data_IF_921589211435
#
_entry.id   IF_921589211435
#
_cell.length_a   1.000
_cell.length_b   1.000
_cell.length_c   1.000
_cell.angle_alpha   90.00
_cell.angle_beta   90.00
_cell.angle_gamma   90.00
#
_symmetry.space_group_name_H-M   'P 1'
#
loop_
_entity.id
_entity.type
_entity.pdbx_description
1 polymer ?
#
# COMPACT_ATOMS: atom_id res chain seq x y z
N UNK A 1 -1.89 8.86 6.78
CA UNK A 1 -0.66 8.31 7.22
C UNK A 1 0.27 9.43 7.42
N UNK A 2 0.54 10.53 8.51
CA UNK A 2 1.81 11.00 8.66
C UNK A 2 3.11 10.60 9.01
N UNK A 3 4.17 10.54 8.26
CA UNK A 3 5.55 10.12 8.19
C UNK A 3 6.05 11.50 8.43
N UNK A 4 7.57 11.57 9.95
CA UNK A 4 8.13 12.46 10.01
C UNK A 4 9.48 12.09 9.87
N UNK A 5 10.68 12.36 9.18
CA UNK A 5 11.70 11.94 8.77
C UNK A 5 13.12 13.34 9.69
N UNK A 6 13.66 12.85 10.53
CA UNK A 6 14.78 13.33 11.09
C UNK A 6 16.07 12.71 10.77
N UNK A 7 16.87 13.69 10.22
CA UNK A 7 18.15 13.52 9.96
C UNK A 7 19.17 13.93 10.93
N UNK A 8 19.99 12.76 11.66
CA UNK A 8 21.26 13.01 12.40
C UNK A 8 22.59 12.55 11.88
N UNK A 9 22.37 12.15 10.59
CA UNK A 9 23.56 11.76 10.18
C UNK A 9 24.26 12.88 8.79
N UNK A 10 24.80 12.30 7.80
CA UNK A 10 25.47 12.47 6.88
C UNK A 10 24.39 11.96 5.34
N UNK A 11 23.66 10.67 5.83
CA UNK A 11 22.92 10.43 4.81
C UNK A 11 21.48 11.38 4.68
N UNK A 12 21.31 11.75 3.46
CA UNK A 12 20.52 12.49 2.83
C UNK A 12 19.45 11.28 2.04
N UNK A 13 18.28 11.01 2.63
CA UNK A 13 17.45 9.53 1.45
C UNK A 13 16.86 10.81 0.72
N UNK A 14 16.51 10.00 -0.51
CA UNK A 14 16.03 10.71 -1.69
C UNK A 14 14.29 11.01 -1.35
N UNK A 15 13.64 11.79 -1.55
CA UNK A 15 11.96 11.69 -2.14
C UNK A 15 11.44 10.91 -2.17
N UNK A 16 12.00 10.13 -2.87
CA UNK A 16 11.45 8.60 -3.77
C UNK A 16 11.58 7.82 -2.57
N UNK A 17 12.80 7.68 -1.98
CA UNK A 17 12.77 6.56 -1.06
C UNK A 17 11.79 7.33 0.40
N UNK A 18 11.68 8.27 0.88
CA UNK A 18 10.60 8.59 2.18
C UNK A 18 9.23 8.18 1.36
N UNK A 19 8.78 8.49 0.07
CA UNK A 19 7.42 8.50 -0.46
C UNK A 19 7.24 6.51 -0.63
N UNK A 20 7.90 6.02 -0.83
CA UNK A 20 8.37 4.75 -0.80
C UNK A 20 8.12 3.75 0.43
N UNK A 21 8.65 4.31 1.63
CA UNK A 21 8.43 4.03 3.02
C UNK A 21 7.16 4.57 3.24
N UNK A 22 6.95 5.68 3.01
CA UNK A 22 5.33 5.91 3.24
C UNK A 22 4.28 4.76 2.74
N UNK A 23 4.86 4.87 1.63
CA UNK A 23 3.19 3.68 0.85
C UNK A 23 3.53 2.13 1.29
N UNK A 24 5.05 2.30 1.43
CA UNK A 24 5.20 0.96 2.50
C UNK A 24 4.35 0.42 3.72
N UNK A 25 4.10 1.75 4.74
CA UNK A 25 3.48 1.96 5.77
C UNK A 25 2.20 1.67 5.41
N UNK A 26 1.92 2.54 4.76
CA UNK A 26 0.14 2.39 4.43
C UNK A 26 -0.21 0.96 4.29
N UNK A 27 0.52 0.27 3.36
CA UNK A 27 0.14 -1.14 3.11
C UNK A 27 0.29 -1.87 4.23
N UNK A 28 1.29 -2.07 5.00
CA UNK A 28 1.28 -2.79 6.05
C UNK A 28 -0.04 -2.28 7.31
N UNK A 29 -0.38 -1.37 7.70
CA UNK A 29 -1.45 -0.45 8.37
C UNK A 29 -2.53 -1.24 7.34
N UNK A 30 -3.24 -1.39 5.88
CA UNK A 30 -4.03 -1.82 5.73
C UNK A 30 -3.92 -3.33 6.25
N UNK A 31 -2.62 -4.10 5.55
CA UNK A 31 -3.04 -5.18 6.25
C UNK A 31 -3.31 -5.71 7.72
N UNK A 32 -2.99 -4.94 8.45
CA UNK A 32 -3.49 -4.94 9.99
C UNK A 32 -5.03 -3.95 9.79
N UNK A 33 -5.61 -3.68 9.05
CA UNK A 33 -7.76 -3.46 8.90
C UNK A 33 -6.91 -2.14 9.74
N UNK A 34 -6.59 -1.38 10.26
CA UNK A 34 -6.15 0.26 10.26
C UNK A 34 -6.87 0.70 9.66
N UNK A 35 -8.39 1.00 9.79
CA UNK A 35 -9.40 1.85 9.10
C UNK A 35 -8.82 2.95 8.56
N UNK A 36 -8.43 3.85 9.73
CA UNK A 36 -8.16 5.10 9.51
C UNK A 36 -6.71 5.68 9.50
N UNK A 37 -5.94 5.06 8.21
CA UNK A 37 -4.43 4.81 8.54
C UNK A 37 -3.88 7.00 8.13
N UNK A 38 -4.87 7.73 7.49
CA UNK A 38 -4.66 9.22 7.31
C UNK A 38 -4.15 9.77 8.72
N UNK A 39 -4.94 9.12 10.31
CA UNK A 39 -4.52 10.05 11.21
C UNK A 39 -3.58 9.36 12.43
N UNK A 40 -3.20 8.39 11.51
CA UNK A 40 -1.56 7.51 11.93
C UNK A 40 -0.21 8.68 11.64
N UNK A 41 0.65 8.61 12.56
CA UNK A 41 1.88 9.35 13.18
C UNK A 41 3.02 8.28 13.52
N UNK A 42 3.86 8.56 12.30
CA UNK A 42 5.08 7.80 12.94
C UNK A 42 6.38 8.70 12.24
N UNK A 43 6.96 8.53 13.66
CA UNK A 43 8.67 9.43 13.56
C UNK A 43 9.42 8.11 12.73
N UNK A 44 10.65 8.96 12.22
CA UNK A 44 11.62 7.86 11.29
C UNK A 44 12.96 8.64 11.39
N UNK A 45 13.83 7.97 12.35
CA UNK A 45 15.23 8.94 12.44
C UNK A 45 16.49 7.74 11.77
N UNK A 46 17.03 8.63 11.28
CA UNK A 46 18.49 8.25 10.42
C UNK A 46 19.75 8.29 11.13
N UNK A 47 20.17 7.84 11.64
CA UNK A 47 21.52 8.05 12.64
C UNK A 47 22.58 7.34 12.60
N UNK A 48 24.25 7.49 12.90
CA UNK A 48 25.05 7.03 13.15
C UNK A 48 25.46 5.87 14.04
N UNK A 49 26.06 5.32 13.75
CA UNK A 49 26.37 3.60 14.63
C UNK A 49 26.46 4.20 16.08
N UNK A 50 26.79 5.12 16.32
CA UNK A 50 27.46 5.60 18.28
C UNK A 50 26.46 6.12 18.34
N UNK A 51 25.37 6.42 17.94
CA UNK A 51 23.91 7.18 18.42
C UNK A 51 22.90 6.01 18.93
N UNK A 52 22.80 5.02 18.16
CA UNK A 52 21.99 4.20 17.95
C UNK A 52 22.54 3.10 18.64
N UNK A 53 23.59 2.76 19.12
CA UNK A 53 24.23 1.95 20.28
C UNK A 53 23.87 2.40 21.32
N UNK A 54 24.28 4.06 21.85
CA UNK A 54 23.69 4.56 22.65
C UNK A 54 22.35 4.53 23.19
N UNK A 55 21.29 4.37 22.24
CA UNK A 55 20.17 4.21 22.56
C UNK A 55 20.15 2.68 22.46
N UNK A 56 20.42 1.75 22.12
CA UNK A 56 20.73 0.30 22.58
C UNK A 56 21.15 0.24 23.77
N UNK A 57 22.16 0.67 24.45
CA UNK A 57 22.45 0.62 25.91
C UNK A 57 21.86 1.40 26.69
N UNK A 58 20.56 2.28 26.80
CA UNK A 58 19.86 3.15 27.29
C UNK A 58 18.85 2.86 27.95
N UNK A 59 18.06 2.09 26.49
CA UNK A 59 16.58 1.61 26.44
C UNK A 59 16.62 -0.03 26.49
N UNK A 60 17.35 -0.19 25.87
CA UNK A 60 17.96 -1.97 26.25
C UNK A 60 18.76 -3.04 26.68
N UNK A 61 19.63 -1.94 27.75
CA UNK A 61 20.92 -2.27 28.06
C UNK A 61 21.70 -3.46 27.59
N UNK A 62 21.66 -3.17 26.06
CA UNK A 62 22.77 -3.61 25.18
C UNK A 62 23.48 -2.73 24.70
N UNK A 63 25.11 -2.79 25.25
CA UNK A 63 25.64 -1.68 24.63
C UNK A 63 26.68 -2.23 23.55
N UNK A 64 25.63 -2.38 22.60
CA UNK A 64 26.44 -2.79 21.23
C UNK A 64 25.42 -1.72 19.82
N UNK A 65 26.20 -1.96 18.88
CA UNK A 65 25.55 -1.33 17.49
C UNK A 65 24.07 -2.51 17.12
N UNK A 66 23.40 -1.65 16.51
CA UNK A 66 21.89 -2.39 15.84
C UNK A 66 21.99 -1.78 14.68
N UNK A 67 21.02 -2.23 13.72
CA UNK A 67 20.37 -1.57 12.52
C UNK A 67 19.31 -1.09 13.07
N UNK A 68 18.54 -1.36 13.81
CA UNK A 68 17.10 -0.63 13.56
C UNK A 68 16.93 -0.51 15.16
N UNK A 69 16.07 0.09 16.16
CA UNK A 69 15.04 0.24 16.75
C UNK A 69 13.81 1.05 16.76
N UNK A 70 13.14 -0.08 17.49
CA UNK A 70 11.71 0.64 17.29
C UNK A 70 10.86 0.72 18.56
N UNK A 71 10.10 1.98 18.95
CA UNK A 71 10.02 2.44 20.27
C UNK A 71 8.48 2.92 20.00
N UNK A 72 7.40 1.48 20.48
CA UNK A 72 6.04 1.85 20.89
C UNK A 72 5.75 3.22 21.55
N UNK A 73 4.83 4.42 21.09
CA UNK A 73 4.33 5.31 21.71
C UNK A 73 2.71 4.85 22.40
N UNK A 74 1.87 4.11 21.47
CA UNK A 74 0.54 3.95 21.48
C UNK A 74 -0.20 5.22 21.95
N UNK A 75 0.08 6.06 21.94
CA UNK A 75 -0.68 7.49 22.62
C UNK A 75 -2.01 8.09 21.33
N UNK A 76 -2.88 8.00 21.78
CA UNK A 76 -4.07 8.50 21.47
C UNK A 76 -4.22 10.08 21.62
N UNK A 77 -4.13 10.82 20.66
CA UNK A 77 -4.78 12.21 21.31
C UNK A 77 -6.09 12.25 20.13
N UNK A 78 -6.93 13.55 19.99
CA UNK A 78 -8.03 13.40 19.36
C UNK A 78 -8.73 13.51 18.00
N UNK A 79 -7.04 13.64 17.48
CA UNK A 79 -7.21 13.92 16.14
C UNK A 79 -5.55 13.06 15.75
N UNK A 80 -4.99 12.61 16.11
CA UNK A 80 -3.83 12.06 16.25
C UNK A 80 -3.51 10.03 16.74
N UNK A 81 -3.32 9.31 16.31
CA UNK A 81 -2.42 8.18 17.04
C UNK A 81 -1.09 8.41 16.80
N UNK A 82 -0.44 8.20 17.22
CA UNK A 82 0.91 8.42 17.66
C UNK A 82 1.61 6.87 17.35
N UNK A 83 1.81 6.04 16.30
CA UNK A 83 2.37 5.25 16.78
C UNK A 83 3.41 4.65 17.00
N UNK A 84 4.37 5.43 16.91
CA UNK A 84 6.16 5.47 17.51
C UNK A 84 6.87 5.60 17.02
N UNK A 85 8.21 5.43 17.07
CA UNK A 85 9.40 6.10 16.19
C UNK A 85 10.31 4.93 16.34
N UNK A 86 10.96 5.17 14.88
CA UNK A 86 11.74 4.13 14.33
C UNK A 86 12.93 4.84 13.82
N UNK A 87 14.70 3.93 14.49
CA UNK A 87 15.58 4.80 14.51
C UNK A 87 16.66 3.85 14.25
N UNK A 88 17.10 4.32 12.64
CA UNK A 88 17.71 3.26 11.90
C UNK A 88 19.21 3.85 11.34
N UNK A 89 20.11 2.69 11.91
CA UNK A 89 21.30 3.47 11.63
C UNK A 89 21.52 3.04 9.85
N UNK A 90 22.13 3.81 9.26
CA UNK A 90 22.34 4.12 7.73
C UNK A 90 23.64 3.26 7.14
N UNK A 91 24.38 2.83 7.90
CA UNK A 91 25.83 2.55 8.07
C UNK A 91 25.87 0.72 8.02
N UNK A 92 25.06 0.88 9.23
CA UNK A 92 24.52 -0.77 9.21
C UNK A 92 23.84 -1.86 8.57
N UNK A 93 22.58 -0.19 7.87
CA UNK A 93 22.06 -1.00 6.97
C UNK A 93 22.56 -1.15 5.44
N UNK A 94 23.48 -0.26 5.02
CA UNK A 94 24.42 -0.23 4.10
C UNK A 94 25.66 -1.70 3.99
N UNK A 95 25.86 -2.01 5.24
CA UNK A 95 26.72 -3.41 5.37
C UNK A 95 25.92 -4.72 5.57
N UNK A 96 24.53 -4.46 5.52
CA UNK A 96 23.78 -5.56 5.51
C UNK A 96 23.53 -5.73 4.10
N UNK A 97 22.86 -4.55 3.62
CA UNK A 97 22.42 -4.30 2.17
C UNK A 97 24.01 -5.26 1.33
N UNK A 98 24.95 -4.75 1.47
CA UNK A 98 26.46 -5.67 0.60
C UNK A 98 26.61 -7.06 0.92
N UNK A 99 26.12 -7.27 1.93
CA UNK A 99 25.93 -8.64 2.69
C UNK A 99 25.43 -9.69 1.93
N UNK A 100 23.78 -8.85 1.69
CA UNK A 100 22.50 -9.74 1.08
C UNK A 100 22.79 -9.64 -0.43
N UNK A 101 23.50 -8.55 -1.06
CA UNK A 101 23.48 -8.10 -2.35
C UNK A 101 22.24 -7.30 -3.45
N UNK A 102 21.76 -6.47 -2.33
CA UNK A 102 20.61 -5.30 -2.88
C UNK A 102 20.86 -3.64 -2.32
N UNK A 103 19.97 -3.28 -2.53
CA UNK A 103 20.22 -1.43 -2.79
C UNK A 103 20.13 -1.43 -1.28
N UNK A 104 21.15 -0.12 -0.88
CA UNK A 104 20.63 0.55 0.97
C UNK A 104 19.08 0.72 0.35
N UNK A 105 18.67 1.90 -0.25
CA UNK A 105 17.25 1.87 -0.26
C UNK A 105 16.03 0.65 0.30
N UNK A 106 16.69 -0.37 -0.40
CA UNK A 106 16.02 -1.36 -0.47
C UNK A 106 16.11 -2.08 1.18
N UNK A 107 17.12 -2.23 1.59
CA UNK A 107 17.26 -2.49 3.03
C UNK A 107 16.90 -1.83 3.77
N UNK A 108 17.10 -0.54 3.91
CA UNK A 108 16.02 0.86 4.55
C UNK A 108 14.88 0.35 4.51
N UNK A 109 13.83 0.23 3.34
CA UNK A 109 12.48 0.02 3.29
C UNK A 109 12.14 -1.03 4.25
N UNK A 110 12.91 -2.38 3.72
CA UNK A 110 12.98 -3.71 4.72
C UNK A 110 12.89 -3.45 6.22
N UNK A 111 13.78 -2.97 6.87
CA UNK A 111 14.00 -2.30 8.32
C UNK A 111 12.80 -1.95 8.77
N UNK A 112 12.62 -0.52 7.83
CA UNK A 112 11.20 -0.04 7.87
C UNK A 112 10.12 -0.67 8.50
N UNK A 113 9.95 -1.50 7.31
CA UNK A 113 8.76 -2.06 7.33
C UNK A 113 8.57 -3.17 8.92
N UNK A 114 9.56 -3.79 9.23
CA UNK A 114 10.05 -4.72 9.85
C UNK A 114 9.77 -4.11 11.51
N UNK A 115 10.11 -2.78 11.47
CA UNK A 115 9.59 -1.84 12.42
C UNK A 115 8.73 -1.43 12.69
N UNK A 116 7.94 -1.55 11.28
CA UNK A 116 6.10 -1.27 12.12
C UNK A 116 5.97 -2.05 12.62
N UNK A 117 5.76 -3.59 12.07
CA UNK A 117 5.43 -4.45 12.99
C UNK A 117 5.77 -4.37 14.69
N UNK A 118 6.76 -4.10 14.92
CA UNK A 118 7.26 -3.71 15.90
C UNK A 118 5.93 -2.98 16.79
N UNK A 119 6.05 -1.84 16.25
CA UNK A 119 4.61 -0.55 16.83
C UNK A 119 3.64 -1.21 16.74
N UNK A 120 3.09 -2.20 15.93
CA UNK A 120 1.82 -2.21 16.29
C UNK A 120 2.15 -3.77 16.73
N UNK A 121 2.96 -4.33 17.70
CA UNK A 121 3.10 -4.98 18.94
C UNK A 121 3.93 -6.59 18.10
N UNK A 122 4.03 -6.72 17.37
CA UNK A 122 4.22 -7.97 17.05
C UNK A 122 5.91 -8.13 17.35
N UNK A 123 6.29 -8.91 17.58
CA UNK A 123 7.72 -9.55 18.15
C UNK A 123 8.45 -10.73 17.87
N UNK A 124 9.44 -11.44 17.97
CA UNK A 124 9.98 -12.68 17.43
C UNK A 124 11.20 -13.39 18.84
N UNK A 125 10.46 -13.41 19.49
CA UNK A 125 11.15 -13.42 21.12
C UNK A 125 10.75 -15.26 21.02
N UNK A 126 10.37 -15.86 20.37
CA UNK A 126 9.72 -17.39 20.12
C UNK A 126 9.10 -17.44 18.89
N UNK A 127 9.36 -18.94 18.30
CA UNK A 127 9.29 -19.27 16.99
C UNK A 127 8.10 -19.16 16.93
N UNK A 128 7.11 -19.27 17.29
CA UNK A 128 5.64 -18.77 16.81
C UNK A 128 5.14 -17.22 16.51
N UNK A 129 5.94 -16.35 17.40
CA UNK A 129 5.59 -15.14 17.28
C UNK A 129 6.92 -14.38 16.03
N UNK A 130 7.79 -15.00 15.98
CA UNK A 130 8.19 -14.95 14.67
C UNK A 130 7.58 -15.11 13.33
N UNK A 131 7.35 -16.53 14.01
CA UNK A 131 6.57 -16.92 12.56
C UNK A 131 5.13 -15.61 11.82
N UNK A 132 4.72 -15.96 12.91
CA UNK A 132 3.55 -14.61 12.82
C UNK A 132 3.95 -13.25 12.00
N UNK A 133 5.03 -12.82 12.45
CA UNK A 133 5.25 -11.68 12.51
C UNK A 133 5.80 -11.60 10.85
N UNK A 134 7.09 -12.49 10.39
CA UNK A 134 7.12 -12.58 9.02
C UNK A 134 6.45 -13.23 7.95
N UNK A 135 4.85 -13.53 8.40
CA UNK A 135 4.01 -13.72 7.70
C UNK A 135 3.03 -12.27 7.42
N UNK A 136 3.26 -11.49 8.16
CA UNK A 136 2.42 -10.03 7.99
C UNK A 136 3.55 -9.43 6.93
N UNK A 137 4.81 -9.22 7.24
CA UNK A 137 5.43 -8.70 6.48
C UNK A 137 5.40 -9.51 5.13
N UNK A 138 5.62 -10.31 5.05
CA UNK A 138 5.18 -10.98 3.73
C UNK A 138 4.40 -10.47 3.06
N UNK A 139 3.29 -10.96 3.29
CA UNK A 139 1.55 -10.31 3.03
C UNK A 139 1.83 -8.56 2.30
N UNK A 140 2.45 -7.90 3.34
CA UNK A 140 2.62 -6.61 3.05
C UNK A 140 3.59 -6.02 1.77
N UNK A 141 4.41 -6.71 1.61
CA UNK A 141 5.23 -6.62 0.29
C UNK A 141 5.05 -7.09 -0.55
N UNK A 142 3.74 -8.29 -0.60
CA UNK A 142 3.40 -8.76 -1.70
C UNK A 142 2.10 -8.15 -2.12
N UNK A 143 1.43 -7.35 -1.37
CA UNK A 143 0.46 -6.57 -1.75
C UNK A 143 0.94 -5.48 -2.44
N UNK A 144 1.84 -5.12 -1.51
CA UNK A 144 2.73 -3.24 -2.06
C UNK A 144 3.17 -4.10 -3.70
N UNK A 145 3.68 -5.16 -3.70
CA UNK A 145 4.37 -5.33 -5.34
C UNK A 145 2.98 -5.80 -5.73
N UNK A 146 1.58 -6.37 -5.43
CA UNK A 146 0.82 -6.16 -6.72
C UNK A 146 0.31 -4.49 -6.85
N UNK A 147 -0.11 -3.81 -5.95
CA UNK A 147 -0.21 -2.56 -6.09
C UNK A 147 0.78 -1.68 -7.22
N UNK A 148 1.89 -1.73 -6.87
CA UNK A 148 3.03 -1.29 -8.17
C UNK A 148 2.67 -1.56 -9.30
N UNK A 149 2.43 -2.79 -9.29
CA UNK A 149 2.22 -3.31 -10.71
C UNK A 149 0.69 -2.96 -11.44
N UNK A 150 -0.46 -3.20 -10.57
CA UNK A 150 -1.36 -2.46 -11.16
C UNK A 150 -1.65 -1.10 -10.85
N UNK A 151 -0.72 -0.49 -10.73
CA UNK A 151 -1.16 1.13 -11.12
C UNK A 151 -0.25 1.77 -12.27
N UNK A 152 0.90 1.26 -12.31
CA UNK A 152 1.74 1.26 -13.34
C UNK A 152 0.54 0.54 -14.58
N UNK A 153 -0.04 -0.35 -14.58
CA UNK A 153 -0.87 -1.26 -15.63
C UNK A 153 -2.13 -0.27 -16.02
N UNK A 154 -2.53 0.64 -14.70
CA UNK A 154 -3.94 1.72 -15.61
C UNK A 154 -3.10 3.06 -15.37
N UNK A 155 -2.10 2.78 -15.31
CA UNK A 155 -1.46 4.41 -15.80
C UNK A 155 -1.04 4.26 -17.28
N UNK A 156 -0.49 3.23 -17.64
CA UNK A 156 -0.18 2.79 -19.09
C UNK A 156 -1.69 2.85 -19.94
N UNK A 157 -2.43 2.00 -19.71
CA UNK A 157 -4.31 1.98 -19.87
C UNK A 157 -4.68 3.37 -19.88
N UNK A 158 -4.58 4.21 -19.12
CA UNK A 158 -4.96 5.38 -18.94
C UNK A 158 -5.02 6.50 -20.36
N UNK A 159 -3.55 6.23 -20.94
CA UNK A 159 -3.32 6.45 -22.19
C UNK A 159 -4.25 6.40 -22.80
N UNK A 160 -5.18 5.35 -23.24
CA UNK A 160 -5.61 4.80 -24.20
C UNK A 160 -6.96 5.76 -24.39
N UNK A 161 -7.61 6.01 -23.41
CA UNK A 161 -9.14 6.62 -22.99
C UNK A 161 -9.12 7.64 -24.45
N UNK A 162 -10.61 7.38 -24.95
CA UNK A 162 -11.48 7.74 -25.23
C UNK A 162 -12.55 9.00 -24.96
N UNK A 163 -11.73 10.03 -25.16
CA UNK A 163 -12.59 11.60 -24.35
C UNK A 163 -13.10 12.36 -25.18
N UNK A 164 -13.69 12.38 -26.06
CA UNK A 164 -13.70 13.38 -27.14
C UNK A 164 -14.80 14.84 -26.44
N UNK A 165 -15.69 14.02 -25.22
CA UNK A 165 -16.15 15.09 -24.59
C UNK A 165 -16.21 15.58 -23.12
N UNK A 166 -15.93 14.86 -22.51
CA UNK A 166 -14.91 15.28 -20.76
C UNK A 166 -13.54 15.55 -20.81
N UNK A 167 -12.99 15.82 -21.93
CA UNK A 167 -11.45 15.31 -21.51
C UNK A 167 -11.04 14.69 -20.63
N UNK A 168 -11.34 13.83 -19.52
CA UNK A 168 -10.77 13.10 -18.36
C UNK A 168 -10.54 11.93 -18.40
N UNK A 169 -9.14 11.77 -18.47
CA UNK A 169 -8.84 10.35 -18.56
C UNK A 169 -8.68 9.41 -17.24
N UNK A 170 -9.10 8.43 -17.99
CA UNK A 170 -9.33 6.89 -16.55
C UNK A 170 -8.39 6.17 -17.04
N UNK A 171 -7.60 5.46 -16.16
CA UNK A 171 -7.22 3.99 -16.31
C UNK A 171 -7.56 3.37 -15.07
N UNK A 172 -7.79 1.78 -15.48
CA UNK A 172 -7.88 0.83 -14.30
C UNK A 172 -7.08 -0.42 -15.01
N UNK A 173 -6.82 -1.55 -13.96
CA UNK A 173 -6.14 -2.66 -14.03
C UNK A 173 -6.69 -3.35 -13.07
N UNK A 174 -6.77 -4.53 -13.29
CA UNK A 174 -7.32 -5.61 -11.88
C UNK A 174 -6.63 -6.73 -12.05
N UNK A 175 -6.02 -7.30 -11.19
CA UNK A 175 -5.56 -8.39 -10.99
C UNK A 175 -6.80 -9.82 -10.43
N UNK A 176 -7.29 -10.80 -10.96
CA UNK A 176 -7.76 -11.90 -10.97
C UNK A 176 -7.55 -13.09 -9.93
N UNK A 177 -7.74 -13.94 -9.54
CA UNK A 177 -7.70 -14.82 -8.05
C UNK A 177 -6.35 -15.87 -8.96
N UNK A 178 -6.41 -16.13 -9.96
CA UNK A 178 -5.36 -16.96 -10.84
C UNK A 178 -4.26 -16.49 -11.49
N UNK A 179 -4.18 -14.88 -10.82
CA UNK A 179 -2.93 -13.75 -11.39
C UNK A 179 -2.73 -13.20 -12.74
N UNK A 180 -3.77 -13.51 -13.46
CA UNK A 180 -3.87 -12.83 -14.46
C UNK A 180 -4.55 -11.11 -14.74
N UNK A 181 -3.79 -10.02 -15.12
CA UNK A 181 -4.07 -9.12 -14.95
C UNK A 181 -4.90 -8.27 -16.87
N UNK A 182 -5.45 -7.91 -16.46
CA UNK A 182 -6.54 -7.07 -17.36
C UNK A 182 -6.64 -5.63 -17.07
N UNK A 183 -6.34 -4.57 -17.79
CA UNK A 183 -6.59 -3.45 -18.11
C UNK A 183 -7.57 -2.86 -19.17
N UNK A 184 -7.99 -1.26 -18.55
CA UNK A 184 -9.24 -0.54 -19.03
C UNK A 184 -9.24 0.64 -19.39
N UNK A 185 -9.07 1.35 -19.94
CA UNK A 185 -9.49 3.14 -20.12
C UNK A 185 -10.85 3.23 -20.80
N UNK A 186 -11.72 4.62 -20.17
CA UNK A 186 -12.70 5.12 -20.59
C UNK A 186 -12.86 5.30 -21.63
N UNK A 187 -13.79 4.60 -22.59
CA UNK A 187 -14.53 4.81 -23.76
C UNK A 187 -15.79 5.69 -24.05
N UNK A 188 -15.67 7.04 -24.24
CA UNK A 188 -17.34 7.94 -24.55
C UNK A 188 -17.77 7.69 -25.40
N UNK A 189 -18.76 7.82 -25.43
CA UNK A 189 -19.87 7.51 -26.66
C UNK A 189 -20.86 8.87 -26.45
N UNK A 190 -21.31 9.36 -27.80
CA UNK A 190 -23.00 10.31 -28.16
C UNK A 190 -23.61 9.90 -27.41
N UNK A 191 -24.06 9.01 -27.56
CA UNK A 191 -24.96 8.51 -26.34
C UNK A 191 -24.59 8.29 -24.71
N UNK A 192 -24.57 9.32 -24.44
CA UNK A 192 -24.28 8.65 -22.70
C UNK A 192 -23.79 7.11 -22.12
N UNK A 193 -25.41 6.86 -22.41
CA UNK A 193 -25.70 5.31 -21.70
C UNK A 193 -24.85 4.60 -22.05
N UNK A 194 -24.35 4.92 -23.22
CA UNK A 194 -23.55 3.55 -23.59
C UNK A 194 -21.61 3.89 -23.32
N UNK A 195 -21.33 4.61 -22.84
CA UNK A 195 -20.57 5.27 -22.00
C UNK A 195 -19.59 3.96 -21.22
N UNK A 196 -18.05 3.94 -21.41
CA UNK A 196 -17.59 2.78 -20.85
C UNK A 196 -16.63 3.41 -19.71
N UNK A 197 -16.63 2.86 -18.13
CA UNK A 197 -15.69 3.70 -17.23
C UNK A 197 -14.74 2.33 -17.40
N UNK A 198 -13.35 2.96 -17.07
CA UNK A 198 -12.04 2.37 -17.56
C UNK A 198 -12.34 1.21 -16.87
N UNK A 199 -12.70 0.66 -15.15
CA UNK A 199 -12.65 -0.44 -14.66
C UNK A 199 -14.14 -1.26 -15.91
N UNK A 200 -15.08 -0.72 -16.30
CA UNK A 200 -15.72 -1.66 -16.47
C UNK A 200 -15.57 -2.10 -17.97
N UNK A 201 -14.32 -1.54 -18.41
CA UNK A 201 -13.69 -1.89 -19.50
C UNK A 201 -12.65 -3.48 -19.01
N UNK A 202 -11.78 -3.14 -17.93
CA UNK A 202 -11.30 -3.90 -17.55
C UNK A 202 -11.99 -5.39 -17.20
N UNK A 203 -13.15 -5.03 -16.78
CA UNK A 203 -14.46 -6.39 -15.84
C UNK A 203 -14.73 -7.02 -17.32
N UNK A 204 -14.88 -6.25 -18.52
CA UNK A 204 -15.82 -6.72 -19.26
C UNK A 204 -14.70 -7.45 -20.16
N UNK A 205 -13.23 -7.11 -20.83
CA UNK A 205 -12.43 -8.28 -20.95
C UNK A 205 -11.94 -9.03 -19.99
N UNK A 206 -11.96 -9.19 -18.75
CA UNK A 206 -12.12 -10.47 -17.98
C UNK A 206 -12.90 -10.95 -17.98
N UNK A 207 -14.36 -10.77 -17.68
CA UNK A 207 -15.47 -11.99 -18.43
C UNK A 207 -15.15 -12.13 -19.61
N UNK A 208 -14.98 -11.52 -20.18
CA UNK A 208 -14.87 -12.54 -21.93
C UNK A 208 -13.84 -13.38 -21.97
N UNK A 209 -12.96 -13.25 -21.52
CA UNK A 209 -11.97 -14.27 -21.09
C UNK A 209 -11.73 -15.51 -20.34
N UNK A 210 -12.86 -15.35 -19.63
CA UNK A 210 -13.71 -16.19 -18.60
C UNK A 210 -13.25 -16.61 -17.36
N UNK A 211 -12.46 -15.49 -16.93
CA UNK A 211 -12.27 -15.04 -15.56
C UNK A 211 -13.83 -14.55 -14.72
N UNK A 212 -13.89 -14.99 -13.26
CA UNK A 212 -15.06 -14.86 -12.59
C UNK A 212 -14.83 -14.24 -11.06
N UNK A 213 -13.50 -13.91 -10.60
CA UNK A 213 -13.15 -13.30 -9.23
C UNK A 213 -11.88 -12.21 -9.81
N UNK A 214 -12.47 -11.09 -8.63
CA UNK A 214 -11.16 -10.30 -8.76
C UNK A 214 -10.68 -10.10 -7.44
N UNK A 215 -9.39 -9.96 -7.14
CA UNK A 215 -8.46 -10.28 -6.19
C UNK A 215 -8.17 -8.78 -5.65
N UNK A 216 -8.10 -7.79 -6.90
CA UNK A 216 -7.42 -6.39 -6.28
C UNK A 216 -7.66 -5.47 -7.69
N UNK A 217 -8.24 -4.46 -7.21
CA UNK A 217 -8.38 -3.26 -8.59
C UNK A 217 -7.45 -1.79 -8.40
N UNK A 218 -6.96 -1.57 -9.10
CA UNK A 218 -6.14 -0.71 -9.55
C UNK A 218 -7.19 0.69 -10.40
N UNK A 219 -7.20 1.63 -9.91
CA UNK A 219 -7.81 2.96 -10.71
C UNK A 219 -7.37 4.05 -10.38
N UNK A 220 -6.92 5.10 -11.94
CA UNK A 220 -5.76 6.22 -11.72
C UNK A 220 -7.12 7.18 -12.67
N UNK A 221 -6.56 8.71 -12.29
CA UNK A 221 -7.74 9.39 -13.27
C UNK A 221 -6.86 10.92 -13.32
N UNK A 222 -7.54 11.72 -13.73
CA UNK A 222 -6.57 13.24 -13.89
C UNK A 222 -7.45 13.71 -12.44
N UNK A 223 -7.84 13.43 -12.01
CA UNK A 223 -7.66 14.28 -10.58
C UNK A 223 -7.80 13.26 -9.88
N UNK A 224 -6.74 13.97 -8.42
CA UNK A 224 -6.47 13.24 -7.20
C UNK A 224 -7.35 12.28 -6.78
N UNK A 225 -7.19 11.73 -6.65
CA UNK A 225 -7.85 10.03 -6.03
C UNK A 225 -8.98 9.93 -6.69
N UNK A 226 -9.17 9.40 -7.96
CA UNK A 226 -10.13 9.06 -9.23
C UNK A 226 -10.86 7.91 -8.43
N UNK A 227 -11.70 8.28 -7.93
CA UNK A 227 -12.68 6.90 -7.22
C UNK A 227 -13.40 5.91 -8.22
N UNK A 228 -13.34 4.94 -8.18
CA UNK A 228 -14.88 3.93 -8.92
C UNK A 228 -16.12 4.57 -8.98
N UNK A 229 -16.94 5.49 -9.88
CA UNK A 229 -18.51 5.53 -10.08
C UNK A 229 -19.24 4.61 -9.27
N UNK A 230 -20.46 5.24 -9.18
CA UNK A 230 -21.28 3.90 -8.10
C UNK A 230 -21.49 2.85 -9.30
N UNK A 231 -21.89 3.05 -10.71
CA UNK A 231 -21.80 2.16 -11.75
C UNK A 231 -20.72 0.57 -11.69
N UNK A 232 -20.14 1.49 -11.19
CA UNK A 232 -18.19 0.40 -11.47
C UNK A 232 -18.65 -0.54 -10.15
N UNK A 233 -18.94 0.67 -8.85
CA UNK A 233 -18.61 -0.54 -7.67
C UNK A 233 -19.29 -1.55 -7.61
N UNK A 234 -21.07 -1.34 -8.56
CA UNK A 234 -21.84 -2.24 -8.25
C UNK A 234 -21.47 -3.31 -9.35
N UNK A 235 -21.12 -3.21 -10.42
CA UNK A 235 -20.54 -4.02 -11.26
C UNK A 235 -19.58 -4.80 -10.74
N UNK A 236 -18.30 -3.94 -9.84
CA UNK A 236 -17.49 -4.91 -8.95
C UNK A 236 -18.11 -5.66 -8.35
N UNK A 237 -19.28 -5.59 -7.65
CA UNK A 237 -19.81 -6.63 -6.52
C UNK A 237 -20.07 -7.96 -7.03
N UNK A 238 -20.48 -7.90 -8.33
CA UNK A 238 -20.91 -9.45 -9.13
C UNK A 238 -19.35 -10.15 -8.86
N UNK A 239 -18.09 -9.44 -9.05
CA UNK A 239 -16.96 -10.59 -9.76
C UNK A 239 -15.92 -10.40 -8.34
N UNK A 240 -16.34 -9.17 -7.32
CA UNK A 240 -15.37 -9.34 -6.11
C UNK A 240 -16.33 -9.76 -5.03
N UNK A 241 -15.53 -10.15 -3.84
CA UNK A 241 -15.87 -10.14 -2.50
C UNK A 241 -15.66 -8.71 -1.81
N UNK A 242 -16.33 -8.48 -0.21
CA UNK A 242 -16.34 -7.65 0.22
C UNK A 242 -14.85 -7.06 0.84
N UNK A 243 -14.08 -8.03 1.12
CA UNK A 243 -12.76 -8.00 1.19
C UNK A 243 -11.57 -7.16 -0.09
N UNK A 244 -12.00 -7.29 -0.84
CA UNK A 244 -11.89 -7.19 -2.51
C UNK A 244 -10.93 -5.73 -2.32
N UNK A 245 -9.63 -5.85 -2.35
CA UNK A 245 -8.84 -4.58 -2.44
C UNK A 245 -8.73 -3.56 -3.23
N UNK A 246 -9.33 -2.10 -3.09
CA UNK A 246 -9.69 -1.40 -4.48
C UNK A 246 -8.17 -0.45 -3.76
N UNK A 247 -7.11 0.16 -4.96
CA UNK A 247 -6.19 0.78 -5.35
C UNK A 247 -6.81 2.19 -6.23
N UNK A 248 -7.09 3.15 -5.33
CA UNK A 248 -7.24 4.51 -5.80
C UNK A 248 -5.53 5.30 -5.89
N UNK A 249 -5.09 4.81 -7.14
CA UNK A 249 -3.67 6.04 -7.36
C UNK A 249 -3.73 7.00 -8.00
N UNK A 250 -2.69 8.11 -7.20
CA UNK A 250 -2.41 8.98 -8.14
C UNK A 250 -0.95 8.70 -8.94
N UNK A 251 0.07 7.68 -8.37
CA UNK A 251 1.17 6.96 -8.91
C UNK A 251 1.31 6.01 -7.43
N UNK A 252 2.69 5.16 -7.97
CA UNK A 252 2.94 3.93 -7.27
C UNK A 252 3.22 3.98 -5.77
N UNK A 253 3.00 5.19 -4.97
CA UNK A 253 4.09 5.69 -3.97
C UNK A 253 2.47 6.72 -3.16
N UNK A 254 1.50 7.26 -3.97
CA UNK A 254 0.51 7.87 -3.76
C UNK A 254 -0.64 7.53 -4.23
N UNK A 255 -1.15 6.60 -2.67
CA UNK A 255 -2.41 6.17 -3.16
C UNK A 255 -3.22 5.68 -2.34
N UNK A 256 -4.09 5.48 -1.73
CA UNK A 256 -5.56 5.06 -0.84
C UNK A 256 -5.74 3.48 -1.24
N UNK A 257 -6.47 2.85 -0.21
CA UNK A 257 -6.22 1.20 -0.42
C UNK A 257 -7.45 1.05 0.41
N UNK A 258 -8.78 0.73 0.34
CA UNK A 258 -9.85 0.17 0.61
C UNK A 258 -10.24 -0.86 0.12
N UNK A 259 -11.73 -1.63 1.19
CA UNK A 259 -12.64 -2.94 1.09
C UNK A 259 -13.16 -2.38 0.13
N UNK A 260 -13.91 -3.38 -1.01
CA UNK A 260 -15.10 -3.17 -1.48
C UNK A 260 -16.71 -2.64 -0.92
N UNK A 261 -16.46 -3.06 0.29
CA UNK A 261 -17.23 -2.90 1.27
C UNK A 261 -17.09 -1.72 1.89
N UNK A 262 -15.60 -1.20 2.43
CA UNK A 262 -15.76 0.47 3.05
C UNK A 262 -16.72 1.32 1.53
N UNK A 263 -16.39 1.30 0.59
CA UNK A 263 -17.29 1.92 -0.85
C UNK A 263 -18.23 1.30 -1.11
N UNK A 264 -18.56 0.45 -1.04
CA UNK A 264 -20.10 0.25 -1.85
C UNK A 264 -20.73 -0.66 -0.24
N UNK A 265 -21.11 -0.42 0.66
CA UNK A 265 -21.41 -0.89 1.97
C UNK A 265 -22.90 -1.40 1.74
N UNK A 266 -23.26 -2.27 2.15
CA UNK A 266 -24.64 -3.11 1.98
C UNK A 266 -25.24 -2.91 0.91
N UNK A 267 -24.50 -3.33 0.16
CA UNK A 267 -24.71 -3.46 -1.82
C UNK A 267 -25.93 -5.12 -1.65
N UNK A 268 -26.30 -4.93 -2.92
CA UNK A 268 -27.04 -5.87 -3.07
C UNK A 268 -25.86 -6.74 -3.82
N UNK A 269 -26.10 -7.96 -4.05
CA UNK A 269 -24.88 -8.96 -4.49
C UNK A 269 -25.77 -10.20 -4.91
N UNK A 270 -25.18 -10.94 -5.63
CA UNK A 270 -25.38 -12.40 -6.12
C UNK A 270 -25.82 -13.11 -5.26
N UNK A 271 -25.68 -13.43 -3.89
CA UNK A 271 -26.34 -14.27 -3.11
C UNK A 271 -27.78 -13.77 -2.33
N UNK A 272 -27.92 -12.24 -2.97
CA UNK A 272 -29.19 -11.62 -2.65
C UNK A 272 -30.08 -12.72 -3.73
N UNK A 273 -29.76 -13.12 -4.25
CA UNK A 273 -30.84 -14.01 -5.23
C UNK A 273 -30.68 -15.12 -5.53
N UNK A 274 -32.01 -15.87 -5.12
CA UNK A 274 -32.00 -17.42 -5.02
C UNK A 274 -31.82 -18.35 -6.44
N UNK A 275 -30.60 -18.19 -6.63
CA UNK A 275 -30.27 -19.07 -8.17
C UNK A 275 -29.59 -20.04 -7.87
#
# INVERSE_FOLDING_TARGET
MQLSVDIRNDFTPSEDLIREIAADFRTGLFVEGVMEPENVEISLSFVTPEEIRTLNRDYRDKDEETDVLSFPADEETPDVYLLGDIVISTDRAEEQAREIGHGLDEEIRYLAIHSLFHLLGYDHMDDESKRVMREREKETLALRKRIDTLTERALEAKTHAYIPYSHFHVGAALETEDGEIFAGANIENASYGVTRCAEQVAMLKMAYEGARRIRILAVTGDADYTYPCGVCRQMLREFADEDTVIVVANDRSDFRLHTLDEILPYSFGPEDLDV
#
